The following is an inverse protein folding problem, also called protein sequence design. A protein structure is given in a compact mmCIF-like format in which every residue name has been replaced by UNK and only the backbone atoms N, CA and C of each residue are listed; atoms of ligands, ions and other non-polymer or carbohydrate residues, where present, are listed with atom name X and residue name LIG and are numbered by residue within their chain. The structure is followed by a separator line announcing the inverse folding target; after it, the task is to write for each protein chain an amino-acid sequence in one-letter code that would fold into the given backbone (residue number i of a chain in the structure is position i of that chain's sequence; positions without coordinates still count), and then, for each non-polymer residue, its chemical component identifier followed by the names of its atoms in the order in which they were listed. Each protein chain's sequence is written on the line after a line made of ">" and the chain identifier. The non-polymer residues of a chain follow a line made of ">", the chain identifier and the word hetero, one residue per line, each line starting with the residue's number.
data_IF_380958614234
#
_entry.id   IF_380958614234
#
_cell.length_a   1.000
_cell.length_b   1.000
_cell.length_c   1.000
_cell.angle_alpha   90.00
_cell.angle_beta   90.00
_cell.angle_gamma   90.00
#
_symmetry.space_group_name_H-M   'P 1'
#
loop_
_entity.id
_entity.type
_entity.pdbx_description
1 polymer ?
#
# COMPACT_ATOMS: atom_id res chain seq x y z
N UNK A 1 5.92 5.49 15.58
CA UNK A 1 6.04 4.08 14.56
C UNK A 1 7.43 4.84 14.20
N UNK A 2 8.36 4.15 13.59
CA UNK A 2 9.47 4.69 12.78
C UNK A 2 8.63 4.52 10.95
N UNK A 3 9.01 6.31 10.87
CA UNK A 3 8.77 6.58 8.99
C UNK A 3 9.83 6.91 8.40
N UNK A 4 9.71 6.39 7.10
CA UNK A 4 10.86 6.45 6.22
C UNK A 4 9.53 7.27 4.70
N UNK A 5 11.01 7.95 3.98
CA UNK A 5 9.93 8.89 3.15
C UNK A 5 10.80 8.31 1.82
N UNK A 6 10.01 7.61 0.74
CA UNK A 6 10.47 7.54 -0.79
C UNK A 6 9.95 8.33 -1.62
N UNK A 7 10.37 8.55 -3.07
CA UNK A 7 9.59 9.45 -3.89
C UNK A 7 8.59 8.50 -4.69
N UNK A 8 7.52 8.77 -5.13
CA UNK A 8 6.74 7.93 -5.70
C UNK A 8 7.07 7.22 -7.00
N UNK A 9 7.92 8.10 -8.24
CA UNK A 9 8.61 7.54 -9.00
C UNK A 9 9.39 6.66 -8.55
N UNK A 10 10.02 6.67 -7.07
CA UNK A 10 10.85 5.00 -6.96
C UNK A 10 10.00 4.08 -6.58
N UNK A 11 8.78 4.10 -6.05
CA UNK A 11 7.86 3.29 -5.65
C UNK A 11 7.27 2.48 -6.86
N UNK A 12 6.64 3.23 -7.87
CA UNK A 12 6.54 3.09 -9.25
C UNK A 12 7.17 2.32 -10.10
N UNK A 13 8.49 2.91 -10.34
CA UNK A 13 9.89 1.71 -10.75
C UNK A 13 10.12 0.80 -10.27
N UNK A 14 9.82 0.39 -9.01
CA UNK A 14 9.39 -0.70 -8.45
C UNK A 14 8.57 -1.34 -8.33
N UNK A 15 7.59 -1.12 -9.12
CA UNK A 15 6.51 -1.84 -9.89
C UNK A 15 5.43 -1.75 -8.59
N UNK A 16 5.55 -0.99 -7.49
CA UNK A 16 4.16 -1.04 -6.53
C UNK A 16 3.27 0.08 -7.03
N UNK A 17 1.92 0.04 -6.51
CA UNK A 17 1.71 -1.01 -5.60
C UNK A 17 1.42 -2.03 -6.35
N UNK A 18 1.00 -2.65 -7.79
CA UNK A 18 0.67 -3.27 -8.47
C UNK A 18 1.35 -4.59 -8.04
N UNK A 19 2.70 -4.77 -8.06
CA UNK A 19 3.41 -6.58 -8.05
C UNK A 19 4.70 -6.15 -7.35
N UNK A 20 4.91 -5.39 -7.59
CA UNK A 20 6.91 -5.25 -7.05
C UNK A 20 8.16 -5.93 -8.20
N UNK A 21 9.26 -5.33 -8.23
CA UNK A 21 10.02 -5.66 -8.96
C UNK A 21 11.81 -5.40 -8.68
N UNK A 22 12.60 -6.40 -8.92
CA UNK A 22 13.68 -6.10 -8.43
C UNK A 22 13.92 -6.48 -6.47
N UNK A 23 13.22 -7.53 -6.74
CA UNK A 23 13.20 -7.60 -4.94
C UNK A 23 12.38 -7.20 -3.80
N UNK A 24 11.42 -6.02 -4.32
CA UNK A 24 10.60 -5.99 -3.66
C UNK A 24 8.95 -6.22 -4.37
N UNK A 25 8.39 -6.96 -3.14
CA UNK A 25 7.39 -7.38 -3.12
C UNK A 25 6.12 -7.05 -2.69
N UNK A 26 4.84 -7.44 -3.33
CA UNK A 26 3.30 -6.48 -2.52
C UNK A 26 3.25 -7.96 -1.34
N UNK A 27 2.86 -7.40 -0.19
CA UNK A 27 2.53 -8.31 0.93
C UNK A 27 1.05 -8.30 0.83
N UNK A 28 0.48 -7.31 0.91
CA UNK A 28 -0.86 -7.14 0.92
C UNK A 28 -1.09 -5.74 0.49
N UNK A 29 -2.22 -5.86 -0.23
CA UNK A 29 -3.38 -4.81 -0.79
C UNK A 29 -4.81 -5.39 -0.81
N UNK A 30 -5.26 -3.78 -0.31
CA UNK A 30 -6.71 -4.09 0.60
C UNK A 30 -7.01 -3.04 0.58
N UNK A 31 -8.30 -2.98 -0.27
CA UNK A 31 -9.48 -1.78 0.23
C UNK A 31 -9.89 -1.36 1.63
N UNK A 32 -9.65 -0.12 1.80
CA UNK A 32 -9.85 0.43 3.36
C UNK A 32 -10.81 1.37 3.26
N UNK A 33 -11.53 1.93 2.07
CA UNK A 33 -12.38 2.84 1.88
C UNK A 33 -12.37 3.06 0.23
N UNK A 34 -13.98 3.56 0.13
CA UNK A 34 -13.74 4.43 -1.35
C UNK A 34 -14.75 5.77 -1.40
N UNK A 35 -14.59 6.31 -2.49
CA UNK A 35 -15.52 7.72 -1.94
C UNK A 35 -16.40 7.38 -4.02
N UNK A 36 -16.89 8.52 -4.13
CA UNK A 36 -17.74 8.54 -5.57
C UNK A 36 -16.49 8.08 -6.65
N UNK A 37 -15.34 8.70 -6.92
CA UNK A 37 -14.21 8.64 -7.37
C UNK A 37 -13.27 8.06 -7.61
N UNK A 38 -12.89 7.49 -6.44
CA UNK A 38 -11.27 6.66 -5.95
C UNK A 38 -11.88 5.45 -5.04
N UNK A 39 -11.06 4.31 -4.76
CA UNK A 39 -10.53 3.07 -4.25
C UNK A 39 -9.91 3.88 -3.49
N UNK A 40 -9.73 3.79 -2.30
CA UNK A 40 -8.80 4.10 -1.38
C UNK A 40 -7.96 2.66 -0.47
N UNK A 41 -6.74 2.32 -1.03
CA UNK A 41 -5.92 0.86 -0.73
C UNK A 41 -5.04 1.27 0.23
N UNK A 42 -4.80 0.11 1.25
CA UNK A 42 -3.47 0.01 2.22
C UNK A 42 -3.02 -1.33 1.79
N UNK A 43 -1.41 -0.85 1.91
CA UNK A 43 -0.54 -1.71 1.12
C UNK A 43 0.61 -2.29 2.37
N UNK A 44 1.10 -3.11 2.36
CA UNK A 44 2.00 -3.45 2.62
C UNK A 44 3.39 -3.96 1.62
N UNK A 45 4.50 -3.83 1.71
CA UNK A 45 5.38 -4.17 0.55
C UNK A 45 6.55 -4.90 1.32
N UNK A 46 7.81 -6.00 0.90
CA UNK A 46 8.95 -5.54 1.33
C UNK A 46 9.80 -5.39 0.05
N UNK A 47 10.96 -4.41 0.71
CA UNK A 47 11.45 -3.23 -0.07
C UNK A 47 12.91 -4.32 -0.07
N UNK A 48 13.82 -3.55 -0.71
CA UNK A 48 15.12 -3.81 -1.47
C UNK A 48 16.29 -4.00 -0.15
N UNK A 49 16.16 -3.49 1.11
CA UNK A 49 16.56 -3.77 2.33
C UNK A 49 16.02 -4.54 3.12
N UNK A 50 15.03 -5.47 2.74
CA UNK A 50 14.31 -6.71 3.23
C UNK A 50 13.60 -6.43 4.36
N UNK A 51 13.14 -4.88 4.85
CA UNK A 51 12.32 -4.93 5.42
C UNK A 51 10.94 -4.57 4.87
N UNK A 52 10.00 -4.41 5.70
CA UNK A 52 8.40 -4.16 5.26
C UNK A 52 8.33 -3.06 5.44
N UNK A 53 7.16 -2.35 5.13
CA UNK A 53 6.60 -1.02 5.02
C UNK A 53 5.31 -0.82 4.53
N UNK A 54 4.75 0.07 5.51
CA UNK A 54 3.41 0.52 4.67
C UNK A 54 3.00 1.43 4.46
N UNK A 55 2.16 2.28 2.99
CA UNK A 55 1.54 3.07 2.98
C UNK A 55 0.40 3.20 2.58
N UNK A 56 -0.60 4.05 2.11
CA UNK A 56 -1.74 3.77 1.57
C UNK A 56 -1.39 4.48 -0.15
N UNK A 57 -2.58 3.91 -0.73
CA UNK A 57 -2.62 4.97 -2.57
C UNK A 57 -4.12 4.63 -2.90
N UNK A 58 -4.65 5.60 -3.60
CA UNK A 58 -5.95 5.39 -4.51
C UNK A 58 -5.49 5.27 -5.81
N UNK A 59 -6.77 5.15 -6.30
CA UNK A 59 -6.79 4.62 -7.55
C UNK A 59 -8.31 4.77 -8.43
N UNK A 60 -8.68 5.20 -9.64
CA UNK A 60 -9.72 5.17 -9.79
C UNK A 60 -10.78 4.39 -9.75
N UNK A 61 -12.02 4.54 -9.11
CA UNK A 61 -13.17 4.05 -8.37
C UNK A 61 -13.41 2.83 -10.30
N UNK A 62 -13.52 3.34 -11.10
CA UNK A 62 -14.16 2.86 -12.23
C UNK A 62 -13.60 3.19 -13.63
N UNK A 63 -13.04 2.40 -14.62
CA UNK A 63 -12.38 2.12 -15.95
C UNK A 63 -12.81 3.38 -16.55
N UNK A 64 -13.88 4.41 -16.18
CA UNK A 64 -13.52 5.78 -16.82
C UNK A 64 -12.95 7.07 -16.06
N UNK A 65 -12.80 6.91 -14.58
CA UNK A 65 -11.94 7.38 -13.88
C UNK A 65 -10.39 7.54 -14.23
N UNK A 66 -9.37 8.54 -14.68
CA UNK A 66 -8.09 8.59 -14.82
C UNK A 66 -7.09 8.43 -13.73
N UNK A 67 -7.45 7.98 -12.46
CA UNK A 67 -6.27 8.00 -11.42
C UNK A 67 -5.32 7.53 -11.20
N UNK A 68 -3.92 7.60 -10.73
CA UNK A 68 -2.97 6.99 -10.57
C UNK A 68 -2.39 6.84 -9.16
N UNK A 69 -2.07 5.41 -8.39
CA UNK A 69 -0.91 5.36 -7.22
C UNK A 69 -0.33 6.59 -7.22
N UNK A 70 -0.51 7.39 -6.12
CA UNK A 70 0.59 8.25 -5.68
C UNK A 70 0.87 9.27 -6.79
N UNK A 71 0.07 9.94 -7.96
CA UNK A 71 -0.05 10.80 -8.95
C UNK A 71 -0.04 12.26 -9.04
N UNK A 72 -0.76 12.80 -7.36
CA UNK A 72 -0.47 14.01 -6.89
C UNK A 72 0.70 13.98 -6.13
N UNK A 73 1.27 13.01 -5.54
CA UNK A 73 2.50 13.26 -4.48
C UNK A 73 3.95 13.04 -4.78
N UNK A 74 4.69 13.68 -4.76
CA UNK A 74 6.07 13.78 -4.78
C UNK A 74 6.87 13.22 -4.01
N UNK A 75 6.47 12.54 -3.24
CA UNK A 75 7.02 11.93 -1.64
C UNK A 75 5.76 11.36 -1.13
N UNK A 76 6.32 9.89 -0.55
CA UNK A 76 5.51 9.42 -0.20
C UNK A 76 6.29 8.58 1.47
N UNK A 77 4.74 8.83 2.42
CA UNK A 77 5.52 8.62 3.83
C UNK A 77 5.07 6.89 4.10
N UNK A 78 5.88 6.34 4.44
CA UNK A 78 5.63 4.67 4.60
C UNK A 78 6.15 4.18 5.83
N UNK A 79 5.84 3.85 6.66
CA UNK A 79 5.99 3.25 7.93
C UNK A 79 6.38 1.70 8.38
N UNK A 80 7.47 1.75 8.71
CA UNK A 80 8.24 0.46 8.49
C UNK A 80 7.36 -0.46 9.67
N UNK A 81 7.09 -1.66 9.35
CA UNK A 81 6.02 -2.47 9.98
C UNK A 81 7.23 -3.97 10.05
N UNK A 82 6.25 -4.94 10.59
CA UNK A 82 6.79 -6.58 10.88
C UNK A 82 5.33 -7.35 11.33
N UNK A 83 5.60 -8.50 10.96
CA UNK A 83 4.45 -9.35 11.49
C UNK A 83 4.66 -9.69 12.75
N UNK A 84 3.57 -10.00 13.17
CA UNK A 84 3.32 -10.28 14.49
C UNK A 84 2.10 -11.32 14.76
N UNK A 85 2.15 -12.60 15.04
CA UNK A 85 1.60 -13.44 15.72
C UNK A 85 -0.14 -12.67 16.59
N UNK A 86 -0.93 -12.78 16.36
CA UNK A 86 -2.03 -12.26 17.55
C UNK A 86 -3.14 -13.52 17.60
N UNK A 87 -3.60 -13.28 18.87
CA UNK A 87 -4.44 -14.51 19.27
C UNK A 87 -6.18 -13.22 19.42
N UNK A 88 -6.51 -13.74 18.41
CA UNK A 88 -8.22 -12.73 18.28
C UNK A 88 -8.60 -13.76 18.78
N UNK A 89 -10.07 -13.43 19.85
CA UNK A 89 -11.55 -13.98 19.87
C UNK A 89 -12.24 -13.34 19.05
N UNK A 90 -13.43 -14.33 18.28
CA UNK A 90 -13.92 -14.01 17.72
C UNK A 90 -15.87 -13.73 18.11
N UNK A 91 -16.79 -13.47 17.90
CA UNK A 91 -17.83 -13.56 17.98
C UNK A 91 -18.56 -13.98 16.73
N UNK A 92 -19.16 -15.43 17.01
CA UNK A 92 -19.71 -15.88 15.92
C UNK A 92 -21.78 -15.97 15.84
N UNK A 93 -21.82 -16.28 14.50
CA UNK A 93 -23.55 -16.14 14.70
C UNK A 93 -24.11 -17.40 14.97
N UNK A 94 -25.08 -18.01 16.23
CA UNK A 94 -25.44 -19.42 16.35
C UNK A 94 -26.43 -19.84 15.53
#
# INVERSE_FOLDING_TARGET
>A
MATITFSADELVKYGLPKRGYDGVEVILDQIVDQSRWSIFHDIIFKWTDGKYYSTGYSEGATECQEEAPWEYEDEVECVEVHQVEKMVKVWEAV
#
